data_IF_093835940504
#
_entry.id   IF_093835940504
#
_cell.length_a   1.000
_cell.length_b   1.000
_cell.length_c   1.000
_cell.angle_alpha   90.00
_cell.angle_beta   90.00
_cell.angle_gamma   90.00
#
_symmetry.space_group_name_H-M   'P 1'
#
loop_
_entity.id
_entity.type
_entity.pdbx_description
1 polymer ?
#
# COMPACT_ATOMS: atom_id res chain seq x y z
N UNK A 1 0.86 16.62 -2.27
CA UNK A 1 -0.21 15.55 -2.16
C UNK A 1 -0.14 15.23 -3.74
N UNK A 2 -0.33 13.76 -3.92
CA UNK A 2 -0.44 13.09 -5.08
C UNK A 2 -1.97 13.06 -5.79
N UNK A 3 -2.17 13.11 -6.82
CA UNK A 3 -3.56 12.69 -7.27
C UNK A 3 -3.65 11.41 -7.70
N UNK A 4 -4.98 10.54 -7.87
CA UNK A 4 -4.84 9.66 -8.25
C UNK A 4 -4.99 9.78 -10.05
N UNK A 5 -5.07 10.41 -10.68
CA UNK A 5 -4.98 11.33 -11.88
C UNK A 5 -3.09 11.53 -12.36
N UNK A 6 -2.46 11.75 -11.32
CA UNK A 6 -1.06 11.67 -11.81
C UNK A 6 -0.96 9.87 -11.43
N UNK A 7 -1.22 8.82 -10.30
CA UNK A 7 -0.52 7.76 -10.90
C UNK A 7 -1.46 6.91 -11.65
N UNK A 8 -2.67 7.17 -12.44
CA UNK A 8 -3.26 6.99 -13.54
C UNK A 8 -2.50 6.98 -14.71
N UNK A 9 -1.36 8.24 -15.09
CA UNK A 9 -0.77 8.23 -16.17
C UNK A 9 0.85 7.28 -16.07
N UNK A 10 0.94 6.76 -14.61
CA UNK A 10 1.99 5.68 -14.98
C UNK A 10 1.80 4.65 -15.17
N UNK A 11 0.03 4.21 -15.68
CA UNK A 11 -0.07 2.97 -16.30
C UNK A 11 0.65 2.32 -17.68
N UNK A 12 1.24 1.64 -17.83
CA UNK A 12 1.64 1.30 -19.30
C UNK A 12 1.00 2.41 -20.85
N UNK A 13 -0.25 1.67 -20.72
CA UNK A 13 -1.17 2.21 -21.40
C UNK A 13 -1.67 3.34 -21.01
N UNK A 14 -1.01 4.66 -20.41
CA UNK A 14 -1.05 6.06 -20.07
C UNK A 14 -2.72 5.58 -19.19
N UNK A 15 -3.12 7.03 -18.84
CA UNK A 15 -4.56 7.08 -18.12
C UNK A 15 -6.18 6.22 -18.88
N UNK A 16 -5.47 6.47 -20.06
CA UNK A 16 -6.31 5.64 -21.45
C UNK A 16 -6.72 4.11 -20.71
N UNK A 17 -5.34 3.48 -20.17
CA UNK A 17 -5.73 1.75 -19.58
C UNK A 17 -6.81 1.75 -18.42
N UNK A 18 -6.68 3.28 -17.70
CA UNK A 18 -7.75 2.66 -16.40
C UNK A 18 -9.18 3.29 -16.44
N UNK A 19 -9.51 3.84 -18.02
CA UNK A 19 -10.73 4.77 -18.05
C UNK A 19 -11.96 3.49 -18.98
N UNK A 20 -11.58 1.87 -18.72
CA UNK A 20 -11.77 0.94 -19.72
C UNK A 20 -12.49 0.00 -18.67
N UNK A 21 -13.68 0.30 -18.69
CA UNK A 21 -14.24 -1.47 -18.14
C UNK A 21 -15.29 -0.86 -16.84
N UNK A 22 -15.34 -1.69 -15.98
CA UNK A 22 -16.12 -2.24 -14.67
C UNK A 22 -15.56 -1.70 -13.31
N UNK A 23 -15.94 -1.26 -12.13
CA UNK A 23 -14.82 -1.06 -11.32
C UNK A 23 -13.98 -2.04 -10.98
N UNK A 24 -14.02 -3.65 -11.39
CA UNK A 24 -12.96 -4.40 -10.88
C UNK A 24 -11.66 -4.20 -12.09
N UNK A 25 -12.21 -4.12 -13.21
CA UNK A 25 -11.36 -3.94 -14.01
C UNK A 25 -10.50 -2.35 -14.38
N UNK A 26 -11.06 -1.34 -13.76
CA UNK A 26 -10.45 0.38 -13.33
C UNK A 26 -9.40 -0.38 -11.99
N UNK A 27 -9.72 -0.96 -11.08
CA UNK A 27 -8.95 -0.75 -9.68
C UNK A 27 -8.01 -1.81 -10.06
N UNK A 28 -7.96 -3.37 -10.76
CA UNK A 28 -6.70 -3.67 -11.90
C UNK A 28 -5.81 -2.94 -12.43
N UNK A 29 -6.40 -2.13 -13.14
CA UNK A 29 -5.99 -1.18 -13.96
C UNK A 29 -4.73 0.35 -12.60
N UNK A 30 -5.88 0.54 -12.14
CA UNK A 30 -4.93 1.18 -10.87
C UNK A 30 -4.09 0.78 -9.68
N UNK A 31 -4.12 -0.72 -9.91
CA UNK A 31 -3.44 -1.04 -9.35
C UNK A 31 -1.67 -1.34 -9.97
N UNK A 32 -1.82 -1.08 -11.21
CA UNK A 32 -0.85 -1.63 -12.12
C UNK A 32 -0.27 0.17 -11.96
N UNK A 33 -1.06 1.08 -12.34
CA UNK A 33 -0.37 2.27 -12.44
C UNK A 33 0.70 2.49 -11.23
N UNK A 34 -0.29 2.16 -10.07
CA UNK A 34 0.43 2.38 -8.95
C UNK A 34 1.77 1.65 -8.57
N UNK A 35 1.74 0.62 -8.92
CA UNK A 35 2.87 -0.43 -9.07
C UNK A 35 4.11 0.04 -9.79
N UNK A 36 3.68 0.76 -11.39
CA UNK A 36 4.62 1.18 -11.98
C UNK A 36 4.83 3.02 -11.23
N UNK A 37 4.13 3.90 -10.80
CA UNK A 37 4.34 4.71 -10.39
C UNK A 37 5.28 5.13 -9.00
N UNK A 38 4.85 4.00 -7.99
CA UNK A 38 5.35 4.75 -6.78
C UNK A 38 7.36 4.16 -6.69
N UNK A 39 7.97 2.81 -7.19
CA UNK A 39 9.19 2.99 -7.44
C UNK A 39 10.07 4.17 -8.28
N UNK A 40 9.31 5.01 -9.07
CA UNK A 40 9.76 5.85 -9.35
C UNK A 40 9.85 7.31 -8.90
N UNK A 41 9.64 7.22 -7.74
CA UNK A 41 9.36 8.55 -6.34
C UNK A 41 10.80 8.47 -5.99
N UNK A 42 11.62 9.90 -5.83
CA UNK A 42 12.58 9.99 -5.16
C UNK A 42 12.05 10.55 -3.64
N UNK A 43 13.25 10.59 -2.54
CA UNK A 43 13.13 10.92 -1.43
C UNK A 43 11.83 10.18 -0.10
N UNK A 44 11.56 8.66 -0.87
CA UNK A 44 11.13 7.88 0.08
C UNK A 44 11.96 7.23 0.68
N UNK A 45 11.35 7.03 2.26
CA UNK A 45 12.41 6.38 3.19
C UNK A 45 11.47 5.73 3.72
N UNK A 46 10.28 5.24 3.42
CA UNK A 46 9.53 4.09 3.83
C UNK A 46 8.12 4.27 3.08
N UNK A 47 7.07 3.55 3.02
CA UNK A 47 6.07 3.28 2.72
C UNK A 47 4.88 2.51 4.27
N UNK A 48 3.75 3.60 4.10
CA UNK A 48 3.01 2.45 4.98
C UNK A 48 1.48 3.11 4.56
N UNK A 49 0.68 2.08 4.56
CA UNK A 49 -0.88 2.25 3.90
C UNK A 49 -1.54 1.20 5.09
N UNK A 50 -2.80 1.71 4.99
CA UNK A 50 -3.55 0.92 6.19
C UNK A 50 -4.94 0.60 5.25
N UNK A 51 -5.71 -0.68 5.57
CA UNK A 51 -7.24 -0.97 4.90
C UNK A 51 -7.77 -2.28 5.39
N UNK A 52 -8.33 -2.56 4.13
CA UNK A 52 -8.96 -3.80 4.28
C UNK A 52 -8.07 -4.71 3.13
N UNK A 53 -9.12 -6.20 2.93
CA UNK A 53 -8.77 -6.50 1.69
C UNK A 53 -8.38 -5.96 0.31
N UNK A 54 -9.30 -4.78 -0.16
CA UNK A 54 -8.96 -4.30 -1.29
C UNK A 54 -8.21 -3.53 -1.44
N UNK A 55 -7.81 -2.76 -0.62
CA UNK A 55 -6.10 -1.44 -0.09
C UNK A 55 -5.25 -2.52 0.00
N UNK A 56 -4.89 -3.79 0.79
CA UNK A 56 -3.95 -4.57 0.89
C UNK A 56 -3.57 -5.12 -0.44
N UNK A 57 -4.78 -5.83 -1.21
CA UNK A 57 -4.26 -6.22 -2.41
C UNK A 57 -3.86 -5.26 -3.63
N UNK A 58 -4.41 -3.55 -3.99
CA UNK A 58 -3.86 -2.55 -4.51
C UNK A 58 -2.70 -2.04 -3.97
N UNK A 59 -2.03 -2.94 -3.14
CA UNK A 59 -1.11 -1.69 -2.47
C UNK A 59 0.37 -2.47 -1.96
N UNK A 60 0.16 -3.96 -2.48
CA UNK A 60 1.06 -4.60 -1.59
C UNK A 60 1.74 -4.93 -2.71
N UNK A 61 1.08 -5.02 -4.16
CA UNK A 61 2.06 -4.95 -5.40
C UNK A 61 3.46 -4.02 -5.40
N UNK A 62 2.72 -2.89 -5.18
CA UNK A 62 4.20 -1.62 -5.45
C UNK A 62 4.62 -1.54 -4.34
N UNK A 63 4.50 -2.09 -3.33
CA UNK A 63 5.38 -2.23 -1.93
C UNK A 63 6.24 -3.52 -2.25
N UNK A 64 5.94 -4.82 -3.17
CA UNK A 64 7.29 -5.78 -3.91
C UNK A 64 8.06 -5.15 -4.84
N UNK A 65 7.41 -3.81 -5.51
CA UNK A 65 8.08 -3.12 -6.37
C UNK A 65 9.51 -2.45 -6.11
N UNK A 66 9.42 -2.19 -4.52
CA UNK A 66 10.36 -1.32 -3.96
C UNK A 66 11.65 -2.45 -3.52
N UNK A 67 12.71 -1.74 -3.64
CA UNK A 67 13.54 -2.41 -2.71
C UNK A 67 13.69 -2.98 -1.33
N UNK A 68 14.50 -3.98 -1.43
CA UNK A 68 14.88 -4.78 0.24
C UNK A 68 15.38 -3.92 0.77
N UNK A 69 14.97 -3.77 2.10
CA UNK A 69 16.00 -2.90 2.99
C UNK A 69 14.86 -1.65 3.32
N UNK A 70 14.25 -0.68 2.14
CA UNK A 70 13.44 0.32 2.47
C UNK A 70 11.98 -0.21 2.93
N UNK A 71 11.74 0.52 4.63
CA UNK A 71 10.54 0.32 5.05
C UNK A 71 9.09 0.06 4.40
N UNK A 72 8.65 -0.94 4.50
CA UNK A 72 7.12 -0.99 4.12
C UNK A 72 6.41 -1.62 5.31
N UNK A 73 5.28 -0.98 5.79
CA UNK A 73 3.80 -1.59 6.54
C UNK A 73 2.69 -1.63 6.11
N UNK A 74 1.74 -3.05 6.02
CA UNK A 74 0.91 -2.56 5.61
C UNK A 74 -0.17 -2.86 6.69
N UNK A 75 -0.59 -1.56 7.66
CA UNK A 75 -1.63 -2.24 8.53
C UNK A 75 -3.17 -2.77 7.73
N UNK A 76 -3.46 -4.08 7.84
CA UNK A 76 -4.22 -4.83 6.82
C UNK A 76 -5.54 -5.62 8.13
N UNK A 77 -6.31 -5.56 7.73
CA UNK A 77 -7.59 -6.81 8.62
C UNK A 77 -7.01 -7.96 8.02
N UNK A 78 -6.60 -8.09 6.94
CA UNK A 78 -6.26 -9.53 6.06
C UNK A 78 -4.68 -10.16 7.13
N UNK A 79 -4.00 -9.44 8.15
CA UNK A 79 -2.98 -9.41 8.55
C UNK A 79 -3.15 -10.88 9.67
N UNK A 80 -4.06 -11.10 10.41
CA UNK A 80 -4.82 -12.40 11.25
C UNK A 80 -4.51 -13.72 10.33
N UNK A 81 -4.21 -13.61 9.25
CA UNK A 81 -4.39 -14.77 7.97
C UNK A 81 -3.45 -14.64 7.39
N UNK A 82 -3.87 -15.85 6.52
CA UNK A 82 -2.19 -15.75 5.57
C UNK A 82 -1.91 -14.92 4.80
N UNK A 83 -0.98 -14.26 4.41
CA UNK A 83 -0.68 -12.91 3.93
C UNK A 83 0.64 -13.49 3.03
N UNK A 84 0.91 -14.55 2.93
CA UNK A 84 1.94 -14.83 1.74
C UNK A 84 1.66 -14.41 0.19
N UNK A 85 0.56 -14.55 -0.27
CA UNK A 85 0.32 -13.78 -1.38
C UNK A 85 0.45 -12.45 -1.85
N UNK A 86 0.54 -11.56 -0.50
CA UNK A 86 0.64 -10.01 -0.16
C UNK A 86 1.93 -10.21 -0.14
N UNK A 87 2.44 -10.61 0.47
CA UNK A 87 3.40 -10.68 0.58
C UNK A 87 4.99 -10.74 0.08
N UNK A 88 4.76 -11.64 -0.68
CA UNK A 88 5.63 -12.52 -1.44
C UNK A 88 6.96 -12.60 -1.33
N UNK A 89 7.90 -12.74 -1.67
CA UNK A 89 9.52 -12.29 -1.68
C UNK A 89 9.83 -11.21 -0.94
N UNK A 90 8.78 -9.90 -0.60
CA UNK A 90 9.28 -8.86 -0.04
C UNK A 90 9.37 -8.73 1.43
N UNK A 91 10.13 -8.11 1.72
CA UNK A 91 10.45 -7.59 3.58
C UNK A 91 9.07 -6.92 3.87
N UNK A 92 7.78 -7.02 3.29
CA UNK A 92 6.61 -6.14 3.95
C UNK A 92 6.45 -7.04 5.39
N UNK A 93 6.40 -5.91 6.37
CA UNK A 93 5.54 -5.77 7.78
C UNK A 93 4.77 -5.68 7.50
N UNK A 94 3.44 -6.72 7.68
CA UNK A 94 2.30 -6.69 7.76
C UNK A 94 1.80 -6.87 9.72
N UNK A 95 0.68 -5.76 9.97
CA UNK A 95 0.31 -5.27 10.97
C UNK A 95 -0.91 -5.83 10.84
N UNK A 96 -2.15 -6.30 12.03
CA UNK A 96 -3.48 -6.50 11.85
C UNK A 96 -3.66 -5.20 12.95
N UNK A 97 -4.90 -4.59 12.06
CA UNK A 97 -5.56 -3.83 12.06
C UNK A 97 -6.49 -4.06 13.20
N UNK A 98 -6.98 -5.07 13.38
CA UNK A 98 -8.11 -5.38 14.51
C UNK A 98 -9.24 -5.21 14.09
N UNK A 99 -9.45 -3.97 13.22
CA UNK A 99 -10.80 -3.34 13.51
C UNK A 99 -11.13 -3.01 12.28
N UNK A 100 -11.94 -2.67 10.91
CA UNK A 100 -11.74 -1.69 10.07
C UNK A 100 -11.57 -0.63 10.35
N UNK A 101 -10.92 -0.23 9.13
CA UNK A 101 -10.19 1.05 8.66
C UNK A 101 -11.11 2.35 8.31
N UNK A 102 -12.39 1.77 8.60
CA UNK A 102 -13.29 2.96 8.84
C UNK A 102 -13.39 4.17 9.37
N UNK A 103 -13.05 5.06 9.40
CA UNK A 103 -13.03 6.35 10.76
C UNK A 103 -12.06 5.96 11.41
N UNK A 104 -11.80 6.78 12.32
CA UNK A 104 -11.09 6.51 13.76
C UNK A 104 -12.09 6.24 15.02
N UNK A 105 -11.93 4.88 15.50
CA UNK A 105 -12.11 4.58 16.91
C UNK A 105 -10.94 4.19 18.05
N UNK A 106 -11.54 4.37 19.29
CA UNK A 106 -10.50 4.07 20.06
C UNK A 106 -9.20 3.05 20.06
N UNK A 107 -9.63 1.74 19.67
CA UNK A 107 -8.59 0.61 19.26
C UNK A 107 -7.95 1.17 17.32
N UNK A 108 -8.76 1.52 16.66
CA UNK A 108 -7.73 2.05 15.49
C UNK A 108 -6.67 3.01 15.70
N UNK A 109 -7.00 3.90 16.52
CA UNK A 109 -6.19 4.96 17.14
C UNK A 109 -4.70 4.32 18.03
N UNK A 110 -5.02 3.59 17.98
CA UNK A 110 -3.49 2.96 19.26
C UNK A 110 -3.11 2.17 18.22
N UNK A 111 -3.79 1.40 16.77
CA UNK A 111 -2.83 0.48 16.02
C UNK A 111 -2.55 1.25 15.29
N UNK A 112 -3.14 2.35 14.57
CA UNK A 112 -2.46 3.28 13.48
C UNK A 112 -1.42 4.13 13.99
N UNK A 113 -1.44 4.41 15.45
CA UNK A 113 -0.33 5.58 15.92
C UNK A 113 0.69 4.19 16.16
N UNK A 114 0.85 2.93 16.70
CA UNK A 114 1.83 2.18 16.53
C UNK A 114 2.29 1.98 15.42
N UNK A 115 1.41 1.94 14.34
CA UNK A 115 2.21 1.81 13.19
C UNK A 115 3.09 3.00 12.25
N UNK A 116 2.38 4.01 12.67
CA UNK A 116 3.58 5.42 12.21
C UNK A 116 4.26 5.44 13.09
N UNK A 117 4.47 5.05 14.15
CA UNK A 117 6.11 5.24 15.35
C UNK A 117 6.95 4.13 14.87
N UNK A 118 6.37 3.13 13.66
CA UNK A 118 7.08 1.77 13.73
C UNK A 118 8.00 2.24 12.29
N UNK A 119 6.74 2.55 11.37
CA UNK A 119 7.50 2.90 10.40
C UNK A 119 8.57 4.35 10.40
N UNK A 120 8.33 5.43 10.97
CA UNK A 120 8.90 6.19 11.45
C UNK A 120 10.18 5.78 12.11
N UNK A 121 10.05 5.19 12.73
CA UNK A 121 11.71 4.27 13.81
C UNK A 121 12.42 3.80 12.58
N UNK A 122 11.80 2.95 11.75
CA UNK A 122 12.15 2.27 10.69
C UNK A 122 12.79 3.56 9.23
N UNK A 123 11.96 3.95 9.19
CA UNK A 123 12.88 5.20 7.95
C UNK A 123 13.89 5.72 8.43
N UNK A 124 13.82 6.31 9.90
CA UNK A 124 14.80 6.76 10.57
C UNK A 124 16.65 6.12 10.96
N UNK A 125 16.83 4.45 10.92
CA UNK A 125 17.46 3.84 10.74
C UNK A 125 17.95 4.36 9.63
N UNK A 126 18.05 4.58 8.37
CA UNK A 126 18.52 4.28 6.95
C UNK A 126 19.37 5.08 7.03
#
# INVERSE_FOLDING_TARGET
DVTPQEIALAHPRGSAGIASGDRGTAVAAMTEAFKAWLPRQQGVFGVISAGGSGATAMVTPAMQALPVGLPKLMISTMASGDVRAYVGASDITMMHAVTDVHGLNRVSRLVLGNGARAIAAMAKAQ
#
